data_IF_054482794590
#
_entry.id   IF_054482794590
#
_cell.length_a   1.000
_cell.length_b   1.000
_cell.length_c   1.000
_cell.angle_alpha   90.00
_cell.angle_beta   90.00
_cell.angle_gamma   90.00
#
_symmetry.space_group_name_H-M   'P 1'
#
loop_
_entity.id
_entity.type
_entity.pdbx_description
1 polymer ?
#
# COMPACT_ATOMS: atom_id res chain seq x y z
N UNK A 1 -13.84 3.67 17.54
CA UNK A 1 -13.59 2.50 16.83
C UNK A 1 -13.86 2.92 14.96
N UNK A 2 -13.81 2.31 14.32
CA UNK A 2 -13.42 1.80 13.22
C UNK A 2 -15.46 2.44 12.48
N UNK A 3 -15.95 3.49 11.83
CA UNK A 3 -17.06 3.35 11.37
C UNK A 3 -17.46 2.60 10.24
N UNK A 4 -18.26 1.17 10.49
CA UNK A 4 -18.31 0.52 9.16
C UNK A 4 -19.53 0.91 8.87
N UNK A 5 -20.14 1.26 7.09
CA UNK A 5 -21.04 1.58 6.97
C UNK A 5 -22.27 0.72 6.72
N UNK A 6 -23.37 1.33 7.09
CA UNK A 6 -25.02 0.12 7.16
C UNK A 6 -25.22 1.13 6.62
N UNK A 7 -26.38 0.25 5.68
CA UNK A 7 -27.98 0.25 4.84
C UNK A 7 -29.01 0.63 6.21
N UNK A 8 -29.96 0.94 5.55
CA UNK A 8 -31.35 1.59 5.94
C UNK A 8 -31.82 0.65 7.08
N UNK A 9 -31.38 -0.71 7.39
CA UNK A 9 -31.93 -1.92 7.36
C UNK A 9 -30.76 -2.16 8.48
N UNK A 10 -29.89 -1.08 8.96
CA UNK A 10 -28.81 -1.94 9.78
C UNK A 10 -27.71 -3.29 9.54
N UNK A 11 -27.64 -3.77 8.14
CA UNK A 11 -27.02 -4.13 7.53
C UNK A 11 -25.74 -3.85 7.41
N UNK A 12 -24.59 -4.25 7.08
CA UNK A 12 -23.23 -4.11 6.34
C UNK A 12 -23.29 -3.46 5.39
N UNK A 13 -22.68 -2.55 4.68
CA UNK A 13 -22.67 -2.56 3.34
C UNK A 13 -21.44 -3.33 2.65
N UNK A 14 -21.81 -3.63 1.90
CA UNK A 14 -20.39 -4.66 1.23
C UNK A 14 -20.00 -4.29 0.01
N UNK A 15 -18.84 -4.49 -0.54
CA UNK A 15 -18.50 -4.43 -1.45
C UNK A 15 -18.01 -5.43 -2.30
N UNK A 16 -18.93 -6.13 -3.30
CA UNK A 16 -18.83 -7.94 -3.67
C UNK A 16 -19.05 -8.68 -2.06
N UNK A 17 -18.69 -9.90 -2.36
CA UNK A 17 -18.56 -10.97 -1.04
C UNK A 17 -17.72 -11.15 -0.13
N UNK A 18 -16.87 -9.65 0.01
CA UNK A 18 -15.78 -10.30 0.68
C UNK A 18 -15.47 -8.88 1.71
N UNK A 19 -15.87 -7.51 1.05
CA UNK A 19 -14.98 -6.38 1.85
C UNK A 19 -16.55 -5.85 2.34
N UNK A 20 -15.82 -5.40 3.30
CA UNK A 20 -17.30 -4.29 4.05
C UNK A 20 -16.32 -2.99 3.32
N UNK A 21 -17.65 -1.87 3.59
CA UNK A 21 -17.29 -0.36 3.21
C UNK A 21 -17.23 0.52 4.40
N UNK A 22 -16.00 0.79 4.17
CA UNK A 22 -15.61 1.98 5.25
C UNK A 22 -15.25 3.05 5.06
N UNK A 23 -15.60 4.02 5.69
CA UNK A 23 -14.61 5.60 5.57
C UNK A 23 -13.42 5.44 5.84
N UNK A 24 -12.49 5.34 4.88
CA UNK A 24 -11.02 5.01 5.26
C UNK A 24 -10.01 6.32 5.73
N UNK A 25 -10.55 7.46 5.85
CA UNK A 25 -10.13 8.82 6.22
C UNK A 25 -9.17 8.43 7.66
N UNK A 26 -10.07 7.96 8.45
CA UNK A 26 -9.84 7.95 10.13
C UNK A 26 -9.05 6.81 10.43
N UNK A 27 -8.96 5.51 9.52
CA UNK A 27 -8.23 4.44 9.58
C UNK A 27 -7.07 4.07 10.16
N UNK A 28 -6.32 4.46 9.67
CA UNK A 28 -4.55 4.92 9.65
C UNK A 28 -4.40 5.55 11.39
N UNK A 29 -5.36 6.87 11.39
CA UNK A 29 -5.06 7.13 13.38
C UNK A 29 -5.97 6.38 14.43
N UNK A 30 -7.09 5.71 13.77
CA UNK A 30 -7.53 4.48 14.94
C UNK A 30 -7.06 3.29 15.23
N UNK A 31 -6.15 3.21 13.88
CA UNK A 31 -4.77 1.96 14.06
C UNK A 31 -3.64 2.15 15.07
N UNK A 32 -3.49 3.70 14.87
CA UNK A 32 -2.09 4.21 15.38
C UNK A 32 -2.30 3.75 16.72
N UNK A 33 -3.28 4.47 17.19
CA UNK A 33 -4.21 4.96 18.93
C UNK A 33 -4.49 3.39 19.46
N UNK A 34 -5.17 2.60 18.55
CA UNK A 34 -5.34 0.83 18.91
C UNK A 34 -3.70 0.13 19.56
N UNK A 35 -2.65 0.71 18.44
CA UNK A 35 -1.74 0.06 18.76
C UNK A 35 -0.63 0.39 20.47
N UNK A 36 -1.01 1.94 20.21
CA UNK A 36 -0.07 2.80 21.59
C UNK A 36 -0.86 2.29 22.48
N UNK A 37 -2.54 1.69 22.99
CA UNK A 37 -3.04 1.42 24.13
C UNK A 37 -2.73 -0.16 23.76
N UNK A 38 -2.22 -0.93 23.15
CA UNK A 38 -2.11 -2.43 23.00
C UNK A 38 -0.92 -2.59 24.56
N UNK A 39 -0.83 -3.53 25.05
CA UNK A 39 -0.20 -4.53 26.20
C UNK A 39 0.61 -4.98 25.62
N UNK A 40 1.94 -4.83 26.09
CA UNK A 40 3.93 -5.54 25.43
C UNK A 40 3.94 -5.35 23.93
N UNK A 41 3.33 -4.02 23.53
CA UNK A 41 3.63 -3.59 22.24
C UNK A 41 5.13 -2.36 22.58
N UNK A 42 6.02 -2.50 21.67
CA UNK A 42 7.11 -1.03 22.30
C UNK A 42 6.89 -0.67 20.35
N UNK A 43 6.89 0.58 20.60
CA UNK A 43 6.45 1.44 19.60
C UNK A 43 8.40 1.99 19.33
N UNK A 44 8.69 2.13 18.43
CA UNK A 44 10.05 2.34 18.54
C UNK A 44 10.20 3.61 17.32
N UNK A 45 9.71 4.54 17.38
CA UNK A 45 9.42 5.72 16.85
C UNK A 45 10.73 6.63 15.80
N UNK A 46 10.81 6.70 14.39
CA UNK A 46 12.20 7.54 14.44
C UNK A 46 13.14 6.30 14.23
N UNK A 47 13.20 5.19 14.23
CA UNK A 47 13.87 4.02 13.38
C UNK A 47 14.27 3.50 12.16
N UNK A 48 14.47 3.82 11.55
CA UNK A 48 14.80 3.20 10.07
C UNK A 48 15.36 2.13 10.49
N UNK A 49 15.13 0.74 9.61
CA UNK A 49 15.63 -0.38 9.68
C UNK A 49 16.47 0.01 8.33
N UNK A 50 17.78 -1.37 8.58
CA UNK A 50 18.67 -0.93 7.43
C UNK A 50 18.99 -2.40 7.04
N UNK A 51 18.65 -3.06 7.76
CA UNK A 51 18.93 -4.83 7.89
C UNK A 51 18.30 -5.86 8.02
N UNK A 52 18.24 -6.82 7.89
CA UNK A 52 17.95 -8.16 8.81
C UNK A 52 18.97 -9.02 9.33
N UNK A 53 19.11 -8.96 10.96
CA UNK A 53 19.67 -9.56 11.57
C UNK A 53 19.50 -11.29 11.08
N UNK A 54 20.55 -12.14 10.35
CA UNK A 54 20.50 -13.58 9.84
C UNK A 54 21.37 -14.35 9.97
N UNK A 55 21.03 -15.55 10.88
CA UNK A 55 21.98 -16.52 11.52
C UNK A 55 21.55 -17.85 11.10
N UNK A 56 22.76 -18.37 10.89
CA UNK A 56 22.51 -19.73 9.92
C UNK A 56 21.20 -20.20 9.35
N UNK A 57 21.04 -19.07 7.85
CA UNK A 57 19.70 -19.36 7.32
C UNK A 57 18.65 -18.89 8.13
N UNK A 58 18.40 -18.13 9.40
CA UNK A 58 17.41 -18.06 10.08
C UNK A 58 17.19 -17.00 10.29
N UNK A 59 16.13 -15.60 10.48
CA UNK A 59 16.08 -14.50 11.33
C UNK A 59 16.27 -14.61 12.66
N UNK A 60 17.12 -13.52 13.30
CA UNK A 60 17.05 -13.39 14.18
C UNK A 60 16.97 -11.85 14.70
N UNK A 61 16.12 -11.31 13.94
CA UNK A 61 16.00 -9.59 14.58
C UNK A 61 16.63 -8.83 13.14
N UNK A 62 16.51 -7.47 13.81
CA UNK A 62 17.13 -6.41 12.55
C UNK A 62 17.91 -5.58 13.25
N UNK A 63 18.20 -4.62 12.28
CA UNK A 63 19.64 -3.49 12.80
C UNK A 63 18.60 -2.38 12.46
N UNK A 64 18.84 -1.14 13.41
CA UNK A 64 17.93 -0.02 12.61
C UNK A 64 19.38 0.90 13.22
N UNK A 65 18.96 2.29 12.50
CA UNK A 65 19.30 3.31 12.83
C UNK A 65 18.47 4.47 13.46
N UNK A 66 18.33 5.13 14.92
CA UNK A 66 17.66 6.41 15.18
C UNK A 66 17.67 7.70 14.10
N UNK A 67 17.20 8.26 13.78
CA UNK A 67 16.94 8.99 12.72
C UNK A 67 16.89 10.64 13.26
N UNK A 68 17.01 11.29 14.67
CA UNK A 68 17.05 11.63 15.83
C UNK A 68 18.33 11.76 16.61
N UNK A 69 19.18 10.73 16.82
CA UNK A 69 19.63 10.50 18.12
C UNK A 69 21.08 9.56 18.14
N UNK A 70 21.40 9.54 16.67
CA UNK A 70 22.16 8.48 16.16
C UNK A 70 22.80 7.44 16.41
N UNK A 71 21.82 6.70 17.53
CA UNK A 71 21.48 5.64 17.93
C UNK A 71 21.36 4.44 17.34
N UNK A 72 22.58 3.31 17.27
CA UNK A 72 22.07 1.76 16.54
C UNK A 72 21.22 1.23 17.41
N UNK A 73 20.64 0.18 16.95
CA UNK A 73 19.69 -0.60 17.54
C UNK A 73 19.68 -1.33 16.77
N UNK A 74 20.24 -2.35 18.01
CA UNK A 74 20.32 -4.16 17.40
C UNK A 74 18.38 -4.63 18.14
N UNK A 75 18.09 -4.77 17.02
CA UNK A 75 16.57 -5.71 17.50
C UNK A 75 16.47 -6.96 17.34
N UNK A 76 16.40 -7.95 18.38
CA UNK A 76 16.45 -9.55 18.80
C UNK A 76 14.83 -9.54 18.62
N UNK A 77 14.22 -10.24 18.01
CA UNK A 77 13.06 -11.21 17.19
C UNK A 77 13.32 -12.48 16.97
N UNK A 78 11.97 -13.63 17.04
CA UNK A 78 12.26 -14.84 16.60
C UNK A 78 11.44 -14.75 15.55
N UNK A 79 10.54 -13.39 14.92
CA UNK A 79 9.83 -13.34 13.38
C UNK A 79 10.25 -12.01 13.24
N UNK A 80 9.74 -11.69 11.97
CA UNK A 80 9.70 -10.43 11.65
C UNK A 80 8.75 -10.28 10.09
N UNK A 81 7.63 -9.53 10.64
CA UNK A 81 6.88 -8.67 9.78
C UNK A 81 7.52 -7.51 9.22
N UNK A 82 7.32 -7.46 7.78
CA UNK A 82 7.84 -6.42 6.99
C UNK A 82 6.52 -6.10 6.18
N UNK A 83 6.10 -4.43 6.60
CA UNK A 83 4.88 -4.03 6.23
C UNK A 83 5.54 -3.04 5.93
N UNK A 84 6.51 -2.26 4.94
CA UNK A 84 6.88 -0.94 4.69
C UNK A 84 6.47 -0.43 3.29
N UNK A 85 5.58 -0.70 2.76
CA UNK A 85 4.74 -0.58 1.75
C UNK A 85 5.37 -0.52 0.47
N UNK A 86 4.95 -0.26 -0.81
CA UNK A 86 4.95 -0.17 -1.62
C UNK A 86 6.36 0.25 -2.25
N UNK A 87 7.30 0.12 -3.19
CA UNK A 87 8.70 0.69 -3.60
C UNK A 87 8.22 1.88 -4.68
N UNK A 88 7.25 2.74 -4.50
CA UNK A 88 6.76 3.96 -5.48
C UNK A 88 8.03 4.91 -5.74
N UNK A 89 8.85 4.94 -5.20
CA UNK A 89 10.08 5.83 -5.50
C UNK A 89 11.21 5.39 -6.37
N UNK A 90 11.14 4.07 -6.71
CA UNK A 90 11.62 3.43 -7.84
C UNK A 90 11.36 3.86 -9.24
N UNK A 91 10.17 4.43 -9.80
CA UNK A 91 9.78 4.46 -10.65
C UNK A 91 9.81 5.72 -11.20
N UNK A 92 10.39 6.22 -11.91
CA UNK A 92 10.00 8.11 -12.59
C UNK A 92 8.49 7.98 -13.20
N UNK A 93 7.40 9.15 -12.94
CA UNK A 93 6.43 9.14 -14.03
C UNK A 93 6.48 9.68 -15.25
N UNK A 94 5.80 8.33 -16.36
CA UNK A 94 6.60 8.92 -17.15
C UNK A 94 6.31 10.12 -18.43
N UNK A 95 5.78 11.24 -17.98
CA UNK A 95 4.32 12.25 -17.90
C UNK A 95 5.66 13.35 -17.76
N UNK A 96 6.41 14.14 -18.62
CA UNK A 96 7.49 15.63 -18.87
C UNK A 96 6.29 16.46 -18.11
N UNK A 97 6.90 16.49 -16.87
CA UNK A 97 6.23 17.45 -15.73
C UNK A 97 5.51 17.06 -14.51
N UNK A 98 5.81 15.92 -14.59
CA UNK A 98 5.57 15.34 -13.59
C UNK A 98 6.83 14.86 -12.82
N UNK A 99 6.87 15.22 -11.51
CA UNK A 99 8.05 14.83 -10.70
C UNK A 99 7.76 13.96 -9.81
N UNK A 100 8.78 13.65 -8.99
CA UNK A 100 8.91 12.77 -7.93
C UNK A 100 7.43 13.55 -6.75
N UNK A 101 8.33 14.79 -6.47
CA UNK A 101 7.17 14.92 -5.66
C UNK A 101 5.30 14.78 -5.88
N UNK A 102 4.70 15.00 -7.07
CA UNK A 102 3.51 14.41 -7.63
C UNK A 102 3.35 13.26 -7.63
N UNK A 103 3.71 12.41 -7.30
CA UNK A 103 3.17 11.33 -6.90
C UNK A 103 2.30 10.58 -5.25
N UNK A 104 1.35 9.92 -5.91
CA UNK A 104 0.22 9.99 -4.42
C UNK A 104 1.21 8.88 -3.31
N UNK A 105 2.47 8.17 -3.36
CA UNK A 105 3.38 7.92 -2.81
C UNK A 105 4.54 8.18 -2.34
N UNK A 106 4.89 7.97 -1.24
CA UNK A 106 6.26 8.45 -0.61
C UNK A 106 7.31 8.70 -1.77
N UNK A 107 8.08 9.35 -2.38
CA UNK A 107 8.68 9.09 -3.13
C UNK A 107 10.07 8.34 -2.47
N UNK A 108 10.54 8.34 -0.97
CA UNK A 108 11.34 8.02 -0.56
C UNK A 108 11.45 6.02 -0.16
N UNK A 109 9.99 6.08 -0.49
CA UNK A 109 9.88 4.24 -0.45
C UNK A 109 11.00 3.90 -1.56
N UNK A 110 12.00 3.08 -1.56
CA UNK A 110 12.79 2.92 -2.57
C UNK A 110 12.89 1.38 -2.84
N UNK A 111 12.39 0.53 -2.16
CA UNK A 111 12.53 -0.59 -2.23
C UNK A 111 12.86 -1.69 -0.80
N UNK A 112 13.36 -0.74 -0.23
CA UNK A 112 14.30 -1.28 0.96
C UNK A 112 13.66 -2.33 1.82
N UNK A 113 12.65 -2.44 1.92
CA UNK A 113 12.15 -3.69 2.24
C UNK A 113 12.02 -5.04 1.90
N UNK A 114 11.60 -4.56 0.13
CA UNK A 114 12.35 -6.09 -0.88
C UNK A 114 13.48 -6.40 -0.59
N UNK A 115 14.57 -5.13 -0.51
CA UNK A 115 15.63 -5.85 -0.52
C UNK A 115 16.69 -6.36 0.78
N UNK A 116 16.04 -5.91 1.65
CA UNK A 116 16.38 -6.81 2.70
C UNK A 116 15.88 -7.85 2.50
N UNK A 117 14.36 -8.39 2.42
CA UNK A 117 13.97 -9.53 2.10
C UNK A 117 14.71 -10.36 1.66
N UNK A 118 14.84 -9.92 -0.08
CA UNK A 118 15.67 -10.51 -0.82
C UNK A 118 17.30 -11.33 -0.43
N UNK A 119 17.75 -9.96 0.48
CA UNK A 119 19.54 -10.22 0.68
C UNK A 119 19.18 -11.37 2.07
N UNK A 120 17.58 -11.13 3.05
CA UNK A 120 17.32 -12.30 4.00
C UNK A 120 17.02 -13.58 3.55
N UNK A 121 17.21 -14.33 2.26
CA UNK A 121 16.44 -15.05 1.07
C UNK A 121 15.16 -15.43 1.07
N UNK A 122 14.08 -14.40 1.21
CA UNK A 122 12.88 -14.56 0.79
C UNK A 122 12.97 -14.63 -0.77
N UNK A 123 11.41 -15.62 -0.81
CA UNK A 123 11.10 -15.76 -2.31
C UNK A 123 10.09 -14.36 -2.72
N UNK A 124 10.41 -13.90 -3.16
CA UNK A 124 9.62 -12.60 -3.85
C UNK A 124 8.84 -12.97 -5.08
N UNK A 125 7.36 -12.42 -5.21
CA UNK A 125 6.48 -12.60 -6.07
C UNK A 125 5.29 -11.25 -6.53
N UNK A 126 5.42 -11.13 -8.26
CA UNK A 126 4.74 -9.91 -8.26
C UNK A 126 5.67 -9.05 -8.64
N UNK A 127 6.95 -9.16 -8.72
CA UNK A 127 7.42 -7.99 -9.23
C UNK A 127 7.31 -7.37 -10.71
N UNK A 128 6.98 -8.49 -11.53
CA UNK A 128 6.75 -8.46 -13.04
C UNK A 128 5.15 -7.03 -12.96
N UNK A 129 4.67 -6.77 -12.06
CA UNK A 129 3.57 -5.91 -12.01
C UNK A 129 3.86 -4.62 -11.31
N UNK A 130 3.50 -3.80 -12.18
CA UNK A 130 3.65 -2.12 -11.77
C UNK A 130 2.33 -2.17 -11.61
N UNK A 131 1.59 -1.86 -10.50
CA UNK A 131 0.35 -1.15 -10.25
C UNK A 131 -0.17 0.17 -9.83
N UNK A 132 -0.53 0.86 -11.00
CA UNK A 132 -0.95 2.43 -10.70
C UNK A 132 -2.35 2.23 -11.08
N UNK A 133 -3.23 2.67 -9.90
CA UNK A 133 -4.30 2.95 -10.31
C UNK A 133 -4.74 4.52 -10.83
N UNK A 134 -6.00 4.80 -12.13
CA UNK A 134 -5.79 5.96 -12.23
C UNK A 134 -5.81 7.09 -11.68
N UNK A 135 -5.15 8.00 -12.23
CA UNK A 135 -5.07 9.56 -11.26
C UNK A 135 -5.54 10.59 -11.93
N UNK A 136 -5.54 11.84 -11.15
CA UNK A 136 -6.18 13.04 -12.39
C UNK A 136 -5.18 13.37 -12.48
N UNK A 137 -4.56 13.86 -13.61
CA UNK A 137 -3.55 14.81 -13.90
C UNK A 137 -2.72 15.31 -13.46
N UNK A 138 -3.87 16.97 -13.02
CA UNK A 138 -3.07 17.53 -12.36
C UNK A 138 -2.93 18.01 -10.84
N UNK A 139 -3.64 17.11 -9.87
CA UNK A 139 -4.04 17.10 -9.06
C UNK A 139 -3.35 15.33 -7.82
N UNK A 140 -3.13 14.48 -8.96
CA UNK A 140 -2.93 13.16 -8.53
C UNK A 140 -3.98 12.41 -7.79
N UNK A 141 -5.19 13.31 -7.63
CA UNK A 141 -6.64 12.68 -6.56
C UNK A 141 -6.79 11.43 -7.53
N UNK A 142 -6.86 10.31 -6.39
CA UNK A 142 -7.27 8.93 -6.85
C UNK A 142 -8.30 8.69 -7.34
N UNK A 143 -8.64 9.30 -8.61
CA UNK A 143 -10.01 9.00 -9.19
C UNK A 143 -10.40 7.36 -9.74
N UNK A 144 -9.61 6.49 -10.13
CA UNK A 144 -9.75 5.42 -10.15
C UNK A 144 -10.52 4.59 -8.98
N UNK A 145 -10.34 5.22 -7.91
CA UNK A 145 -10.26 4.11 -6.58
C UNK A 145 -12.04 4.98 -6.39
N UNK A 146 -12.11 6.42 -6.53
CA UNK A 146 -13.24 7.39 -5.90
C UNK A 146 -14.68 6.94 -6.98
N UNK A 147 -14.20 6.97 -8.31
CA UNK A 147 -15.12 6.56 -9.66
C UNK A 147 -15.49 5.42 -9.82
N UNK A 148 -14.57 3.94 -9.54
CA UNK A 148 -15.15 3.07 -8.93
C UNK A 148 -16.05 2.41 -7.85
N UNK A 149 -15.09 3.08 -6.75
CA UNK A 149 -16.39 3.05 -5.26
C UNK A 149 -17.84 3.51 -5.78
N UNK A 150 -18.38 4.55 -6.74
CA UNK A 150 -19.15 4.84 -7.31
C UNK A 150 -19.93 4.48 -8.42
N UNK A 151 -19.19 3.59 -8.60
CA UNK A 151 -20.04 2.60 -10.12
C UNK A 151 -19.57 3.35 -11.44
N UNK A 152 -19.11 4.33 -11.26
CA UNK A 152 -18.54 5.45 -12.59
C UNK A 152 -18.45 4.56 -13.97
N UNK A 153 -18.86 4.70 -15.33
CA UNK A 153 -17.84 4.15 -16.07
C UNK A 153 -17.34 5.05 -16.77
N UNK A 154 -16.12 4.24 -17.43
CA UNK A 154 -15.27 4.86 -17.99
C UNK A 154 -15.48 5.44 -19.76
N UNK A 155 -15.59 6.42 -20.20
CA UNK A 155 -15.94 6.98 -21.32
C UNK A 155 -14.44 7.45 -22.12
N UNK A 156 -14.76 7.38 -23.21
CA UNK A 156 -13.75 7.89 -24.22
C UNK A 156 -13.80 8.88 -25.34
N UNK A 157 -13.30 9.62 -25.85
CA UNK A 157 -13.56 10.81 -26.57
C UNK A 157 -14.98 11.10 -27.34
N UNK A 158 -15.58 9.71 -27.86
CA UNK A 158 -16.62 9.48 -28.72
C UNK A 158 -17.97 10.17 -27.87
N UNK A 159 -17.77 9.59 -26.27
CA UNK A 159 -18.93 9.25 -25.01
C UNK A 159 -19.37 7.46 -24.68
N UNK A 160 -18.26 6.95 -25.70
CA UNK A 160 -18.82 5.74 -25.29
C UNK A 160 -18.35 4.86 -24.12
N UNK A 161 -18.85 3.78 -23.36
CA UNK A 161 -18.52 3.33 -22.39
C UNK A 161 -17.35 2.02 -23.25
N UNK A 162 -15.90 2.21 -23.27
CA UNK A 162 -15.44 1.34 -23.79
C UNK A 162 -14.67 0.25 -23.06
N UNK A 163 -15.03 0.40 -21.77
CA UNK A 163 -14.42 -0.68 -20.80
C UNK A 163 -15.22 -2.38 -21.09
N UNK A 164 -16.18 -2.20 -21.52
CA UNK A 164 -17.02 -3.61 -21.69
C UNK A 164 -16.38 -4.31 -23.59
N UNK A 165 -15.98 -3.19 -24.46
CA UNK A 165 -15.41 -3.57 -25.63
C UNK A 165 -14.01 -4.08 -25.26
N UNK A 166 -13.07 -3.95 -24.35
CA UNK A 166 -11.92 -5.20 -24.07
C UNK A 166 -11.99 -6.04 -23.25
N UNK A 167 -13.23 -6.75 -22.44
CA UNK A 167 -13.65 -7.81 -22.08
C UNK A 167 -13.26 -7.10 -20.43
N UNK A 168 -12.91 -5.66 -20.30
CA UNK A 168 -13.11 -5.54 -19.02
C UNK A 168 -13.92 -5.18 -17.88
N UNK A 169 -14.15 -5.72 -16.88
CA UNK A 169 -15.04 -5.26 -15.71
C UNK A 169 -14.16 -4.61 -14.88
N UNK A 170 -14.99 -3.57 -14.13
CA UNK A 170 -14.45 -2.53 -12.67
C UNK A 170 -13.89 -3.55 -11.89
N UNK A 171 -13.88 -4.48 -11.94
CA UNK A 171 -13.11 -5.89 -10.72
C UNK A 171 -11.91 -6.09 -11.37
N UNK A 172 -11.42 -6.20 -12.93
CA UNK A 172 -10.34 -6.47 -13.94
C UNK A 172 -9.03 -5.03 -13.65
N UNK A 173 -9.52 -3.76 -13.34
CA UNK A 173 -8.72 -3.01 -13.37
C UNK A 173 -7.84 -3.16 -12.26
N UNK A 174 -8.58 -3.57 -10.93
CA UNK A 174 -8.07 -4.15 -9.95
C UNK A 174 -7.30 -5.54 -9.81
N UNK A 175 -7.70 -6.13 -10.48
CA UNK A 175 -6.92 -7.50 -10.64
C UNK A 175 -6.08 -7.98 -11.77
N UNK A 176 -5.74 -6.80 -12.99
CA UNK A 176 -5.57 -6.72 -14.09
C UNK A 176 -4.25 -7.66 -14.13
N UNK A 177 -3.64 -7.97 -12.46
CA UNK A 177 -2.23 -9.14 -12.39
C UNK A 177 -2.93 -10.18 -12.62
N UNK A 178 -3.97 -10.38 -13.07
CA UNK A 178 -4.55 -11.88 -13.32
C UNK A 178 -5.09 -11.94 -15.22
N UNK A 179 -4.61 -11.11 -15.69
CA UNK A 179 -4.46 -11.78 -17.03
C UNK A 179 -3.82 -12.82 -17.37
N UNK A 180 -4.11 -14.07 -17.28
CA UNK A 180 -4.02 -15.22 -18.24
C UNK A 180 -4.14 -15.06 -19.53
#
# INVERSE_FOLDING_TARGET
GLVILKDENGKYVTRGNRNLKINGENIKPILASAVEKTKNVEILNRVNIIDFAVKNNKINGAYGIGIENDTFYIIEAKAVIVATGGAAGLYKPNNPGFSRHKMWYPPFNTGAGYAMGINAGAEMTTFEMRFIALRCKDTIAPTGTLAQGVGAKQVNSLGEVYETNYGLTTCLLYTSGRCR
#
